data_IF_347400974985
#
_entry.id   IF_347400974985
#
_cell.length_a   1.000
_cell.length_b   1.000
_cell.length_c   1.000
_cell.angle_alpha   90.00
_cell.angle_beta   90.00
_cell.angle_gamma   90.00
#
_symmetry.space_group_name_H-M   'P 1'
#
loop_
_entity.id
_entity.type
_entity.pdbx_description
1 polymer ?
#
# COMPACT_ATOMS: atom_id res chain seq x y z
N UNK A 1 41.13 31.75 3.82
CA UNK A 1 40.68 32.12 5.29
C UNK A 1 39.41 32.36 3.97
N UNK A 2 38.37 31.17 4.02
CA UNK A 2 36.74 30.99 3.61
C UNK A 2 36.29 32.13 2.73
N UNK A 3 36.08 31.42 1.37
CA UNK A 3 35.24 31.43 0.43
C UNK A 3 33.70 31.19 1.03
N UNK A 4 32.42 31.95 1.18
CA UNK A 4 31.32 31.35 1.67
C UNK A 4 30.96 30.88 0.17
N UNK A 5 30.55 29.81 -0.49
CA UNK A 5 29.61 29.27 -1.02
C UNK A 5 28.44 29.70 -0.64
N UNK A 6 27.79 30.80 -0.96
CA UNK A 6 25.90 30.96 -0.83
C UNK A 6 24.94 30.32 -2.33
N UNK A 7 24.96 29.20 -1.90
CA UNK A 7 23.26 28.37 -2.79
C UNK A 7 22.52 29.47 -2.64
N UNK A 8 22.10 30.33 -4.10
CA UNK A 8 20.81 30.76 -4.28
C UNK A 8 19.82 29.73 -4.65
N UNK A 9 18.97 29.33 -3.79
CA UNK A 9 17.73 28.90 -3.61
C UNK A 9 16.89 29.31 -4.34
N UNK A 10 16.84 29.38 -6.13
CA UNK A 10 15.79 30.20 -6.65
C UNK A 10 14.58 28.81 -6.32
N UNK A 11 13.53 29.84 -5.53
CA UNK A 11 12.55 28.58 -5.33
C UNK A 11 11.68 28.27 -6.87
N UNK A 12 12.07 26.96 -7.57
CA UNK A 12 11.94 25.90 -8.59
C UNK A 12 10.33 25.49 -8.41
N UNK A 13 9.35 25.86 -7.97
CA UNK A 13 8.10 25.83 -8.07
C UNK A 13 6.99 26.68 -8.07
N UNK A 14 6.34 27.06 -9.13
CA UNK A 14 5.24 27.77 -9.68
C UNK A 14 4.56 28.29 -8.29
N UNK A 15 4.00 29.76 -7.95
CA UNK A 15 3.32 29.08 -6.68
C UNK A 15 1.94 28.43 -6.94
N UNK A 16 1.38 27.54 -6.31
CA UNK A 16 0.54 27.30 -6.40
C UNK A 16 -1.16 27.97 -6.22
N UNK A 17 -1.44 28.28 -7.09
CA UNK A 17 -2.72 29.47 -6.87
C UNK A 17 -3.98 28.68 -5.81
N UNK A 18 -4.57 29.30 -5.23
CA UNK A 18 -5.68 28.71 -4.03
C UNK A 18 -6.83 28.18 -5.15
N UNK A 19 -7.32 28.72 -6.43
CA UNK A 19 -8.20 27.97 -7.41
C UNK A 19 -7.65 26.76 -8.10
N UNK A 20 -6.42 26.68 -8.54
CA UNK A 20 -5.69 25.27 -8.59
C UNK A 20 -5.97 24.29 -7.69
N UNK A 21 -5.69 24.76 -6.11
CA UNK A 21 -5.59 23.70 -5.19
C UNK A 21 -6.93 23.51 -4.83
N UNK A 22 -7.96 23.98 -5.41
CA UNK A 22 -9.37 23.62 -5.19
C UNK A 22 -9.96 23.12 -6.13
N UNK A 23 -9.23 23.08 -7.63
CA UNK A 23 -9.68 22.20 -8.25
C UNK A 23 -9.06 20.78 -8.45
N UNK A 24 -7.41 20.54 -7.82
CA UNK A 24 -7.36 19.53 -7.74
C UNK A 24 -7.99 18.90 -6.29
N UNK A 25 -8.62 19.80 -5.58
CA UNK A 25 -9.53 18.85 -4.34
C UNK A 25 -10.35 18.34 -4.99
N UNK A 26 -11.11 19.07 -5.86
CA UNK A 26 -12.39 18.71 -6.61
C UNK A 26 -12.25 17.25 -7.06
N UNK A 27 -11.43 17.08 -8.59
CA UNK A 27 -11.02 15.67 -9.19
C UNK A 27 -10.45 14.94 -7.72
N UNK A 28 -10.26 15.05 -7.03
CA UNK A 28 -9.75 14.35 -5.69
C UNK A 28 -10.90 13.27 -5.09
N UNK A 29 -11.48 13.79 -5.05
CA UNK A 29 -13.27 13.97 -4.14
C UNK A 29 -13.95 12.87 -5.31
N UNK A 30 -14.07 13.42 -6.97
CA UNK A 30 -15.00 12.88 -7.74
C UNK A 30 -14.74 11.16 -8.68
N UNK A 31 -13.24 11.08 -8.53
CA UNK A 31 -12.71 9.82 -8.65
C UNK A 31 -13.18 8.47 -7.50
N UNK A 32 -13.47 9.26 -6.27
CA UNK A 32 -13.94 8.41 -5.29
C UNK A 32 -15.17 8.11 -5.41
N UNK A 33 -16.08 8.26 -6.34
CA UNK A 33 -17.13 8.11 -6.73
C UNK A 33 -17.41 7.04 -7.82
N UNK A 34 -16.36 6.74 -8.18
CA UNK A 34 -16.49 5.22 -8.92
C UNK A 34 -16.21 3.80 -8.51
N UNK A 35 -16.70 3.46 -8.21
CA UNK A 35 -16.77 2.15 -7.19
C UNK A 35 -17.53 1.00 -7.53
N UNK A 36 -18.32 1.78 -9.07
CA UNK A 36 -19.32 0.41 -9.57
C UNK A 36 -18.68 -0.26 -10.96
N UNK A 37 -17.74 0.14 -10.99
CA UNK A 37 -16.96 -1.33 -11.91
C UNK A 37 -17.01 -2.57 -11.23
N UNK A 38 -17.05 -3.88 -11.47
CA UNK A 38 -16.37 -4.87 -11.27
C UNK A 38 -15.27 -4.63 -11.28
N UNK A 39 -14.46 -4.85 -10.75
CA UNK A 39 -12.74 -5.00 -10.24
C UNK A 39 -12.51 -6.48 -10.78
N UNK A 40 -12.74 -6.99 -12.07
CA UNK A 40 -11.84 -8.39 -12.26
C UNK A 40 -10.34 -8.66 -11.96
N UNK A 41 -10.01 -9.10 -11.28
CA UNK A 41 -8.70 -9.27 -10.93
C UNK A 41 -8.09 -10.06 -11.80
N UNK A 42 -7.12 -9.70 -12.46
CA UNK A 42 -6.28 -10.40 -13.42
C UNK A 42 -6.01 -11.56 -13.06
N UNK A 43 -6.58 -12.54 -14.31
CA UNK A 43 -6.16 -14.11 -14.36
C UNK A 43 -4.40 -14.28 -14.61
N UNK A 44 -3.88 -13.63 -13.99
CA UNK A 44 -2.20 -13.62 -13.96
C UNK A 44 -1.83 -14.92 -13.78
N UNK A 45 -0.84 -16.24 -14.62
CA UNK A 45 -0.54 -16.92 -14.41
C UNK A 45 -0.35 -17.33 -13.05
N UNK A 46 -0.52 -18.56 -11.89
CA UNK A 46 0.42 -18.49 -10.54
C UNK A 46 1.03 -19.04 -10.82
N UNK A 47 1.67 -19.06 -11.77
CA UNK A 47 3.43 -19.56 -11.56
C UNK A 47 4.65 -18.08 -11.90
N UNK A 48 4.72 -17.84 -10.30
CA UNK A 48 6.03 -16.68 -10.89
C UNK A 48 6.08 -16.33 -8.66
N UNK A 49 7.31 -16.17 -8.87
CA UNK A 49 8.16 -15.69 -7.42
C UNK A 49 7.30 -14.47 -7.44
N UNK A 50 6.96 -14.00 -5.73
CA UNK A 50 6.98 -12.55 -5.41
C UNK A 50 7.99 -11.63 -5.91
N UNK A 51 7.04 -10.58 -6.88
CA UNK A 51 8.21 -9.39 -7.41
C UNK A 51 7.76 -8.40 -6.62
N UNK A 52 6.66 -8.47 -6.19
CA UNK A 52 6.06 -7.12 -5.95
C UNK A 52 6.35 -7.01 -4.24
N UNK A 53 6.48 -5.50 -3.75
CA UNK A 53 7.17 -5.37 -2.27
C UNK A 53 5.98 -4.73 -1.72
N UNK A 54 5.45 -4.91 -0.38
CA UNK A 54 4.11 -4.18 0.13
C UNK A 54 4.92 -3.63 1.51
N UNK A 55 4.82 -2.57 1.68
CA UNK A 55 5.67 -1.80 2.92
C UNK A 55 4.08 -1.43 3.79
N UNK A 56 4.06 -2.03 4.54
CA UNK A 56 2.83 -1.58 5.59
C UNK A 56 3.63 -1.10 7.39
N UNK A 57 2.82 0.40 7.87
CA UNK A 57 2.81 1.16 8.93
C UNK A 57 2.12 0.16 9.92
N UNK A 58 3.12 0.19 11.06
CA UNK A 58 2.18 -0.44 11.77
C UNK A 58 2.45 0.26 13.50
N UNK A 59 1.54 -0.06 14.39
CA UNK A 59 1.79 0.70 15.70
C UNK A 59 2.83 -0.10 16.62
N UNK A 60 3.34 0.57 17.64
CA UNK A 60 4.68 -0.82 18.13
C UNK A 60 3.86 -1.97 18.90
N UNK A 61 2.74 -1.36 19.47
CA UNK A 61 1.89 -2.70 19.95
C UNK A 61 1.86 -4.06 18.78
N UNK A 62 1.63 -3.36 17.80
CA UNK A 62 1.10 -4.68 16.15
C UNK A 62 2.51 -4.97 16.70
N UNK A 63 3.31 -4.38 16.35
CA UNK A 63 4.68 -4.81 16.37
C UNK A 63 5.32 -5.58 16.99
N UNK A 64 5.33 -5.85 18.49
CA UNK A 64 5.16 -6.35 19.46
C UNK A 64 4.84 -8.09 19.80
N UNK A 65 3.61 -7.51 19.22
CA UNK A 65 2.38 -9.00 18.87
C UNK A 65 3.12 -9.42 17.47
N UNK A 66 2.88 -9.44 16.83
CA UNK A 66 3.93 -10.16 15.40
C UNK A 66 5.47 -10.89 16.03
N UNK A 67 5.92 -10.21 16.82
CA UNK A 67 7.22 -10.51 17.47
C UNK A 67 7.32 -11.94 18.32
N UNK A 68 6.45 -11.29 19.17
CA UNK A 68 5.91 -12.29 20.05
C UNK A 68 4.99 -13.64 19.13
N UNK A 69 4.70 -13.60 18.43
CA UNK A 69 4.18 -14.60 17.53
C UNK A 69 5.33 -15.66 16.54
N UNK A 70 6.43 -14.91 16.56
CA UNK A 70 7.35 -15.18 15.24
C UNK A 70 8.17 -15.93 16.20
N UNK A 71 8.43 -15.82 17.56
CA UNK A 71 9.23 -16.21 18.87
C UNK A 71 8.61 -17.34 19.15
N UNK A 72 7.44 -17.46 18.63
CA UNK A 72 6.91 -18.60 19.36
C UNK A 72 6.43 -20.13 18.47
N UNK A 73 6.35 -19.22 16.86
CA UNK A 73 6.79 -20.33 15.65
C UNK A 73 7.91 -20.58 14.69
N UNK A 74 7.63 -22.07 14.38
CA UNK A 74 8.71 -22.14 13.35
C UNK A 74 8.54 -21.91 11.97
N UNK A 75 8.83 -20.53 11.74
CA UNK A 75 8.54 -19.55 10.45
C UNK A 75 10.34 -18.91 9.95
N UNK A 76 10.81 -18.98 9.22
CA UNK A 76 11.81 -18.93 8.59
C UNK A 76 12.43 -17.40 8.71
N UNK A 77 11.55 -16.54 8.64
CA UNK A 77 11.48 -15.03 8.53
C UNK A 77 9.78 -14.19 8.88
N UNK A 78 9.77 -13.39 10.12
CA UNK A 78 8.54 -12.34 9.90
C UNK A 78 8.22 -12.18 8.58
N UNK A 79 8.38 -11.88 7.78
CA UNK A 79 7.65 -12.10 5.96
C UNK A 79 6.96 -12.97 5.75
N UNK A 80 7.65 -14.46 6.16
CA UNK A 80 7.02 -15.57 5.84
C UNK A 80 5.95 -15.55 6.84
N UNK A 81 5.73 -15.35 8.12
CA UNK A 81 4.96 -15.07 9.04
C UNK A 81 3.54 -14.34 8.57
N UNK A 82 4.03 -13.17 8.25
CA UNK A 82 2.73 -12.52 7.40
C UNK A 82 2.38 -12.54 6.41
N UNK A 83 2.98 -13.30 5.52
CA UNK A 83 2.79 -13.59 4.30
C UNK A 83 1.75 -15.10 3.97
N UNK A 84 1.92 -15.99 5.18
CA UNK A 84 1.45 -16.80 5.66
C UNK A 84 -0.17 -17.07 6.32
N UNK A 85 0.14 -16.28 7.01
CA UNK A 85 -1.37 -15.27 7.56
C UNK A 85 -2.34 -14.38 6.34
N UNK A 86 -1.71 -13.26 6.17
CA UNK A 86 -2.34 -12.19 5.13
C UNK A 86 -2.77 -12.49 3.96
N UNK A 87 -2.21 -13.69 3.27
CA UNK A 87 -2.30 -14.02 1.85
C UNK A 87 -4.16 -14.96 1.50
N UNK A 88 -3.85 -15.72 2.15
CA UNK A 88 -5.46 -16.82 2.46
C UNK A 88 -6.27 -16.09 2.77
N UNK A 89 -6.29 -14.97 3.34
CA UNK A 89 -7.38 -13.94 3.47
C UNK A 89 -7.75 -13.11 2.82
N UNK A 90 -7.14 -12.29 2.00
CA UNK A 90 -6.63 -12.13 0.78
C UNK A 90 -7.67 -12.68 0.49
N UNK A 91 -7.03 -13.94 -0.25
CA UNK A 91 -7.75 -14.74 -1.30
C UNK A 91 -8.91 -15.20 -1.15
N UNK A 92 -9.43 -15.22 0.35
CA UNK A 92 -10.98 -15.41 0.57
C UNK A 92 -11.82 -13.94 0.32
N UNK A 93 -11.37 -13.14 0.36
CA UNK A 93 -12.18 -11.82 0.89
C UNK A 93 -12.50 -11.48 -0.65
N UNK A 94 -11.15 -11.86 -1.68
CA UNK A 94 -10.90 -11.48 -3.05
C UNK A 94 -12.38 -12.46 -3.75
N UNK A 95 -12.23 -13.87 -3.23
CA UNK A 95 -13.66 -14.69 -3.83
C UNK A 95 -14.90 -14.17 -3.23
N UNK A 96 -14.68 -14.03 -2.41
CA UNK A 96 -16.08 -13.43 -2.08
C UNK A 96 -16.86 -12.18 -2.36
N UNK A 97 -16.09 -11.37 -2.82
CA UNK A 97 -15.77 -10.16 -3.20
C UNK A 97 -16.37 -10.13 -4.82
N UNK A 98 -15.51 -11.48 -5.50
CA UNK A 98 -16.08 -11.91 -6.77
C UNK A 98 -17.64 -12.83 -6.68
N UNK A 99 -18.16 -12.97 -5.68
CA UNK A 99 -19.19 -13.98 -5.79
C UNK A 99 -19.48 -15.37 -5.95
N UNK A 100 -17.58 -16.09 -5.99
CA UNK A 100 -17.20 -17.35 -6.08
C UNK A 100 -17.33 -18.06 -4.63
N UNK A 101 -17.83 -17.43 -3.99
CA UNK A 101 -18.23 -18.19 -2.93
C UNK A 101 -19.93 -18.75 -2.56
N UNK A 102 -19.89 -19.17 -3.88
CA UNK A 102 -21.48 -19.90 -3.56
C UNK A 102 -21.27 -21.44 -4.07
N UNK A 103 -20.60 -22.31 -2.66
CA UNK A 103 -20.77 -23.65 -3.06
C UNK A 103 -20.10 -24.50 -1.82
#
# INVERSE_FOLDING_TARGET
MNEKLRFKSEPCRPAVTSDELKLFARGAFEDAQNLDQPLSLPQAAIHGKPTETILFRCTKQDFDEITFVFERINVKSRQKLIESVLLPEIRRLAKLLQGLDQG
#
